data_IF_531286851278
#
_entry.id   IF_531286851278
#
_cell.length_a   1.000
_cell.length_b   1.000
_cell.length_c   1.000
_cell.angle_alpha   90.00
_cell.angle_beta   90.00
_cell.angle_gamma   90.00
#
_symmetry.space_group_name_H-M   'P 1'
#
loop_
_entity.id
_entity.type
_entity.pdbx_description
1 polymer ?
#
# COMPACT_ATOMS: atom_id res chain seq x y z
N UNK A 1 -1.71 6.62 -29.18
CA UNK A 1 -0.44 7.33 -28.84
C UNK A 1 -0.68 8.52 -30.30
N UNK A 2 -0.79 9.32 -29.79
CA UNK A 2 -0.21 10.75 -30.78
C UNK A 2 1.24 10.51 -31.43
N UNK A 3 0.72 10.83 -33.18
CA UNK A 3 1.81 10.79 -34.37
C UNK A 3 2.43 12.62 -34.08
N UNK A 4 3.46 12.42 -33.14
CA UNK A 4 4.47 13.13 -32.93
C UNK A 4 5.03 14.06 -32.01
N UNK A 5 4.91 13.10 -30.87
CA UNK A 5 6.00 13.21 -28.97
C UNK A 5 7.12 12.93 -29.96
N UNK A 6 8.45 13.83 -29.72
CA UNK A 6 9.58 13.68 -29.47
C UNK A 6 10.08 12.72 -28.56
N UNK A 7 9.53 12.16 -27.63
CA UNK A 7 9.52 10.77 -26.70
C UNK A 7 9.21 9.46 -27.63
N UNK A 8 8.37 9.51 -28.68
CA UNK A 8 8.65 7.93 -29.31
C UNK A 8 9.69 7.48 -29.48
N UNK A 9 10.66 7.99 -29.57
CA UNK A 9 12.09 7.57 -29.92
C UNK A 9 12.67 6.85 -28.77
N UNK A 10 12.56 7.33 -27.63
CA UNK A 10 12.76 6.23 -26.18
C UNK A 10 12.30 5.41 -26.30
N UNK A 11 13.21 4.26 -25.90
CA UNK A 11 12.98 2.66 -25.83
C UNK A 11 11.35 2.95 -25.25
N UNK A 12 10.35 2.19 -25.12
CA UNK A 12 9.12 2.23 -24.32
C UNK A 12 9.45 1.41 -23.08
N UNK A 13 10.28 0.46 -22.60
CA UNK A 13 10.25 -0.42 -21.75
C UNK A 13 10.60 0.69 -20.63
N UNK A 14 12.27 1.31 -21.30
CA UNK A 14 13.20 2.60 -20.44
C UNK A 14 11.91 3.83 -20.10
N UNK A 15 10.79 3.66 -20.62
CA UNK A 15 9.86 5.18 -20.72
C UNK A 15 9.31 4.14 -19.51
N UNK A 16 8.50 2.94 -19.78
CA UNK A 16 7.87 2.56 -18.43
C UNK A 16 8.70 2.45 -16.74
N UNK A 17 9.80 1.89 -16.89
CA UNK A 17 10.78 2.19 -15.96
C UNK A 17 10.79 3.80 -15.11
N UNK A 18 11.19 4.26 -16.24
CA UNK A 18 11.29 5.69 -15.38
C UNK A 18 9.93 6.05 -15.14
N UNK A 19 8.81 6.34 -15.33
CA UNK A 19 7.30 6.32 -14.84
C UNK A 19 7.19 5.66 -13.24
N UNK A 20 7.39 4.51 -13.77
CA UNK A 20 7.69 3.54 -12.24
C UNK A 20 8.24 4.49 -11.03
N UNK A 21 9.32 4.71 -11.28
CA UNK A 21 10.61 5.53 -10.44
C UNK A 21 9.90 6.67 -9.95
N UNK A 22 8.53 7.44 -10.62
CA UNK A 22 8.39 8.53 -10.47
C UNK A 22 6.93 8.58 -9.32
N UNK A 23 6.63 7.26 -9.60
CA UNK A 23 5.45 7.07 -8.68
C UNK A 23 4.00 6.87 -9.52
N UNK A 24 4.15 6.91 -11.18
CA UNK A 24 3.43 7.93 -12.16
C UNK A 24 2.72 6.14 -12.30
N UNK A 25 2.52 5.44 -11.19
CA UNK A 25 1.71 4.23 -11.27
C UNK A 25 1.00 3.51 -12.95
N UNK A 26 -0.11 4.67 -13.14
CA UNK A 26 -1.19 4.01 -14.63
C UNK A 26 -0.39 4.70 -15.79
N UNK A 27 0.18 5.23 -15.78
CA UNK A 27 1.29 6.05 -16.73
C UNK A 27 2.08 4.82 -17.16
N UNK A 28 3.15 4.23 -16.11
CA UNK A 28 3.57 3.11 -16.26
C UNK A 28 2.64 1.40 -16.74
N UNK A 29 1.55 1.01 -15.57
CA UNK A 29 0.52 -0.18 -16.55
C UNK A 29 0.14 0.28 -17.54
N UNK A 30 -0.24 1.41 -18.13
CA UNK A 30 -0.45 1.34 -19.40
C UNK A 30 0.41 1.43 -20.83
N UNK A 31 1.60 1.98 -20.97
CA UNK A 31 2.57 1.46 -21.45
C UNK A 31 2.85 0.02 -21.36
N UNK A 32 3.03 -0.82 -20.27
CA UNK A 32 3.44 -2.38 -20.08
C UNK A 32 2.41 -3.05 -20.42
N UNK A 33 0.99 -2.59 -20.26
CA UNK A 33 -0.16 -2.82 -21.56
C UNK A 33 -0.01 -3.49 -22.72
N UNK A 34 0.39 -1.99 -22.95
CA UNK A 34 0.49 -1.67 -24.94
C UNK A 34 1.91 -2.78 -25.09
N UNK A 35 2.65 -2.91 -24.12
CA UNK A 35 4.02 -4.02 -24.68
C UNK A 35 3.86 -5.18 -24.32
N UNK A 36 2.78 -5.80 -23.45
CA UNK A 36 2.55 -7.01 -23.31
C UNK A 36 1.37 -7.05 -24.30
N UNK A 37 0.72 -6.81 -25.37
CA UNK A 37 -0.35 -6.98 -26.19
C UNK A 37 0.77 -7.09 -26.79
N UNK A 38 1.63 -6.40 -27.50
CA UNK A 38 2.60 -7.34 -28.64
C UNK A 38 3.45 -8.62 -28.63
N UNK A 39 3.78 -8.40 -27.20
CA UNK A 39 4.76 -9.45 -26.92
C UNK A 39 4.06 -10.01 -25.38
N UNK A 40 3.12 -11.21 -25.25
CA UNK A 40 2.43 -11.33 -24.37
C UNK A 40 3.74 -12.49 -23.09
N UNK A 41 4.80 -12.52 -23.62
CA UNK A 41 5.88 -13.11 -22.57
C UNK A 41 7.34 -12.82 -22.27
N UNK A 42 6.50 -11.48 -22.23
CA UNK A 42 7.85 -10.66 -21.67
C UNK A 42 8.16 -10.44 -20.67
N UNK A 43 8.41 -11.25 -19.79
CA UNK A 43 8.87 -11.41 -17.59
C UNK A 43 9.15 -9.79 -17.24
N UNK A 44 9.63 -9.24 -17.75
CA UNK A 44 10.40 -8.32 -17.51
C UNK A 44 9.18 -6.94 -17.79
N UNK A 45 8.48 -6.71 -18.35
CA UNK A 45 7.55 -5.85 -18.55
C UNK A 45 6.16 -6.56 -17.62
N UNK A 46 6.15 -7.61 -17.69
CA UNK A 46 5.24 -8.23 -16.74
C UNK A 46 5.25 -8.09 -15.28
N UNK A 47 6.44 -8.35 -14.74
CA UNK A 47 7.05 -7.98 -13.27
C UNK A 47 6.64 -6.64 -13.25
N UNK A 48 7.40 -5.63 -14.01
CA UNK A 48 7.02 -4.13 -13.76
C UNK A 48 5.52 -3.87 -13.94
N UNK A 49 4.69 -4.37 -14.04
CA UNK A 49 3.05 -4.30 -14.46
C UNK A 49 2.55 -4.53 -12.89
N UNK A 50 3.29 -5.92 -12.73
CA UNK A 50 2.51 -6.81 -11.24
C UNK A 50 2.78 -5.80 -10.29
N UNK A 51 4.52 -5.06 -10.26
CA UNK A 51 4.85 -4.10 -9.18
C UNK A 51 4.25 -2.93 -9.00
N UNK A 52 3.98 -2.36 -10.19
CA UNK A 52 3.32 -0.83 -10.42
C UNK A 52 1.69 -1.41 -10.07
N UNK A 53 1.21 -2.46 -10.13
CA UNK A 53 -0.62 -2.37 -9.52
C UNK A 53 -0.15 -2.54 -8.16
N UNK A 54 0.51 -3.36 -7.25
CA UNK A 54 0.70 -3.87 -6.36
C UNK A 54 1.14 -1.77 -5.65
N UNK A 55 2.23 -1.28 -6.09
CA UNK A 55 2.25 -0.17 -5.58
C UNK A 55 0.94 1.22 -5.40
N UNK A 56 0.57 0.95 -6.83
CA UNK A 56 -0.45 1.62 -6.33
C UNK A 56 -1.77 2.15 -5.64
N UNK A 57 -1.57 0.52 -5.01
CA UNK A 57 -2.50 0.36 -3.86
C UNK A 57 -2.03 -0.38 -2.59
N UNK A 58 -0.94 0.06 -2.68
CA UNK A 58 0.02 -0.26 -1.09
C UNK A 58 -0.23 0.84 -0.65
N UNK A 59 -0.50 -0.24 0.88
CA UNK A 59 -1.16 0.96 2.20
C UNK A 59 -0.78 -0.04 2.97
N UNK A 60 0.35 1.11 3.81
CA UNK A 60 1.36 0.47 4.98
C UNK A 60 0.13 0.03 6.45
N UNK A 61 0.85 -1.27 6.68
CA UNK A 61 -0.24 -1.98 7.51
C UNK A 61 0.21 -1.36 8.90
N UNK A 62 0.95 -0.96 9.61
CA UNK A 62 1.27 -0.35 10.43
C UNK A 62 0.10 1.29 10.85
N UNK A 63 -0.15 1.80 9.65
CA UNK A 63 -1.77 2.76 9.56
C UNK A 63 -2.85 2.16 9.61
N UNK A 64 -3.09 1.17 9.71
CA UNK A 64 -4.33 0.54 9.71
C UNK A 64 -4.33 -0.73 10.84
N UNK A 65 -4.83 0.19 12.25
CA UNK A 65 -4.68 -0.57 13.56
C UNK A 65 -6.28 -0.73 13.29
N UNK A 66 -7.00 -1.25 13.06
CA UNK A 66 -8.68 -1.06 12.60
C UNK A 66 -8.70 -2.44 14.23
N UNK A 67 -8.67 -2.07 15.04
CA UNK A 67 -9.20 -3.26 15.91
C UNK A 67 -10.97 -3.32 15.96
N UNK A 68 -10.86 -4.55 15.75
CA UNK A 68 -12.62 -5.69 15.91
C UNK A 68 -12.62 -5.10 16.89
N UNK A 69 -14.53 -5.23 16.93
CA UNK A 69 -15.46 -5.90 18.29
C UNK A 69 -15.20 -6.52 18.85
N UNK A 70 -14.94 -7.81 18.17
CA UNK A 70 -14.23 -8.82 18.63
C UNK A 70 -13.02 -8.82 19.36
N UNK A 71 -12.42 -8.50 18.71
CA UNK A 71 -10.67 -8.61 19.47
C UNK A 71 -10.63 -7.27 20.89
N UNK A 72 -11.41 -6.26 20.30
CA UNK A 72 -11.99 -5.62 21.91
C UNK A 72 -12.80 -6.07 23.42
N UNK A 73 -13.90 -6.92 22.67
CA UNK A 73 -14.05 -7.49 23.84
C UNK A 73 -14.19 -9.11 24.18
N UNK A 74 -13.18 -9.60 23.45
CA UNK A 74 -12.52 -11.09 24.02
C UNK A 74 -11.06 -11.03 23.88
N UNK A 75 -10.02 -9.63 24.03
CA UNK A 75 -8.72 -9.49 24.12
C UNK A 75 -8.75 -10.37 25.85
N UNK A 76 -8.47 -11.73 26.16
CA UNK A 76 -7.75 -12.19 27.04
C UNK A 76 -6.00 -11.92 27.08
N UNK A 77 -5.45 -10.75 25.95
CA UNK A 77 -3.88 -11.05 26.05
C UNK A 77 -3.36 -10.26 27.13
N UNK A 78 -3.99 -9.91 27.36
CA UNK A 78 -3.67 -8.68 28.98
C UNK A 78 -3.71 -9.32 30.75
N UNK A 79 -2.28 -9.57 30.78
CA UNK A 79 -1.92 -10.39 32.03
C UNK A 79 -3.17 -10.03 33.49
N UNK A 80 -2.62 -8.31 32.89
CA UNK A 80 -2.95 -8.20 34.61
C UNK A 80 -4.99 -7.33 34.81
N UNK A 81 -5.56 -8.34 34.83
CA UNK A 81 -6.90 -7.55 35.45
C UNK A 81 -7.09 -6.33 35.98
N UNK A 82 -6.73 -5.70 36.47
CA UNK A 82 -6.72 -4.70 37.55
C UNK A 82 -5.38 -3.63 37.55
N UNK A 83 -4.83 -3.10 36.28
CA UNK A 83 -3.20 -2.50 36.75
C UNK A 83 -3.53 -1.21 36.88
N UNK A 84 -2.60 -0.66 37.75
CA UNK A 84 -2.53 0.45 38.59
C UNK A 84 -2.96 1.87 37.18
N UNK A 85 -3.25 2.67 37.66
CA UNK A 85 -3.77 4.04 36.87
C UNK A 85 -2.12 4.49 36.06
N UNK A 86 -2.15 4.15 34.55
CA UNK A 86 -0.78 5.15 33.94
C UNK A 86 0.05 3.74 34.12
N UNK A 87 0.03 2.52 33.83
CA UNK A 87 0.43 1.85 33.74
C UNK A 87 0.27 0.72 32.84
N UNK A 88 -1.05 1.13 31.96
CA UNK A 88 -1.82 -0.01 31.31
C UNK A 88 -2.65 1.40 30.38
N UNK A 89 -2.59 0.92 28.73
CA UNK A 89 -3.17 1.81 27.96
C UNK A 89 -4.42 1.99 28.50
N UNK A 90 -5.31 0.71 29.09
CA UNK A 90 -7.01 0.57 29.46
C UNK A 90 -7.02 2.14 30.60
N UNK A 91 -8.00 2.03 29.94
CA UNK A 91 -8.93 3.36 30.45
C UNK A 91 -8.93 2.46 32.54
N UNK A 92 -8.06 3.43 33.28
CA UNK A 92 -8.54 3.33 34.53
C UNK A 92 -10.20 3.03 35.22
N UNK A 93 -10.43 1.89 35.77
CA UNK A 93 -11.62 1.76 35.95
C UNK A 93 -12.11 2.65 37.49
N UNK A 94 -11.02 3.36 38.20
CA UNK A 94 -11.09 4.82 38.80
C UNK A 94 -11.71 5.47 38.07
N UNK A 95 -12.87 6.31 37.94
CA UNK A 95 -13.32 7.77 38.08
C UNK A 95 -12.76 8.30 39.44
N UNK A 96 -11.58 8.86 39.19
CA UNK A 96 -11.50 10.35 40.20
C UNK A 96 -12.71 11.29 40.14
N UNK A 97 -13.21 11.01 40.93
CA UNK A 97 -14.26 12.01 40.97
C UNK A 97 -13.54 13.45 41.70
N UNK A 98 -13.65 14.00 40.88
CA UNK A 98 -13.36 15.68 40.99
C UNK A 98 -14.63 16.26 41.26
N UNK A 99 -14.29 16.84 42.38
CA UNK A 99 -14.89 18.03 42.97
C UNK A 99 -14.77 19.12 42.31
#
# INVERSE_FOLDING_TARGET
MNPGDPRADVNPFFRAVSRFRQRRWDECIDVCTDLLERNPRDQAVWFLKCRALTCKQWIDDVEIDEEGVADLLMDENAVAQAPRPGTSLNRPLSRGDST
#
